data_IF_818595271423
#
_entry.id   IF_818595271423
#
_cell.length_a   1.000
_cell.length_b   1.000
_cell.length_c   1.000
_cell.angle_alpha   90.00
_cell.angle_beta   90.00
_cell.angle_gamma   90.00
#
_symmetry.space_group_name_H-M   'P 1'
#
loop_
_entity.id
_entity.type
_entity.pdbx_description
1 polymer ?
#
# COMPACT_ATOMS: atom_id res chain seq x y z
N UNK A 1 -1.89 -8.02 -12.16
CA UNK A 1 -1.53 -8.04 -11.45
C UNK A 1 -2.68 -8.16 -10.25
N UNK A 2 -3.45 -9.67 -9.42
CA UNK A 2 -4.96 -9.89 -8.84
C UNK A 2 -4.27 -9.86 -7.32
N UNK A 3 -2.80 -9.59 -6.69
CA UNK A 3 -1.90 -9.69 -5.93
C UNK A 3 -2.86 -10.02 -4.08
N UNK A 4 -3.29 -8.85 -4.12
CA UNK A 4 -4.40 -8.90 -3.03
C UNK A 4 -5.80 -8.53 -2.62
N UNK A 5 -6.21 -9.15 -4.48
CA UNK A 5 -7.88 -8.62 -4.58
C UNK A 5 -8.60 -7.88 -3.34
N UNK A 6 -8.11 -6.38 -3.12
CA UNK A 6 -8.71 -5.33 -2.66
C UNK A 6 -10.43 -5.03 -2.50
N UNK A 7 -11.01 -5.69 -3.38
CA UNK A 7 -11.99 -5.33 -3.98
C UNK A 7 -12.79 -5.95 -3.38
N UNK A 8 -12.20 -6.94 -2.41
CA UNK A 8 -12.92 -8.16 -2.03
C UNK A 8 -13.17 -8.02 -0.61
N UNK A 9 -12.25 -7.42 0.21
CA UNK A 9 -11.85 -7.18 1.34
C UNK A 9 -12.51 -6.02 2.15
N UNK A 10 -13.11 -6.55 3.50
CA UNK A 10 -13.90 -5.00 4.18
C UNK A 10 -13.18 -4.31 4.95
N UNK A 11 -13.33 -3.31 5.44
CA UNK A 11 -12.80 -1.83 6.43
C UNK A 11 -12.46 -3.28 7.43
N UNK A 12 -11.25 -3.19 7.78
CA UNK A 12 -10.32 -4.01 8.78
C UNK A 12 -8.75 -4.41 8.20
N UNK A 13 -8.28 -5.08 9.22
CA UNK A 13 -6.93 -5.65 9.31
C UNK A 13 -6.77 -6.73 8.52
N UNK A 14 -5.62 -7.24 7.76
CA UNK A 14 -5.19 -8.41 7.10
C UNK A 14 -3.93 -8.67 7.14
N UNK A 15 -3.54 -10.05 7.36
CA UNK A 15 -2.13 -10.63 7.78
C UNK A 15 -2.02 -11.65 6.62
N UNK A 16 -0.77 -11.18 5.67
CA UNK A 16 -0.60 -12.74 5.19
C UNK A 16 0.86 -12.93 5.58
N UNK A 17 1.08 -14.33 5.38
CA UNK A 17 2.48 -14.36 5.85
C UNK A 17 2.97 -15.28 3.94
N UNK A 18 3.90 -15.08 3.55
CA UNK A 18 4.78 -15.67 2.40
C UNK A 18 5.09 -16.89 2.99
N UNK A 19 5.73 -17.24 1.87
CA UNK A 19 7.10 -18.26 1.57
C UNK A 19 7.99 -17.92 1.92
N UNK A 20 8.55 -16.60 1.69
CA UNK A 20 9.75 -15.80 2.47
C UNK A 20 9.69 -14.61 2.73
N UNK A 21 10.22 -13.90 3.50
CA UNK A 21 10.04 -12.85 4.06
C UNK A 21 9.56 -12.29 4.87
N UNK A 22 9.68 -10.71 5.44
CA UNK A 22 8.20 -11.23 6.50
C UNK A 22 6.79 -11.06 6.18
N UNK A 23 6.16 -11.22 6.99
CA UNK A 23 4.02 -10.91 7.15
C UNK A 23 4.00 -9.22 6.77
N UNK A 24 3.07 -9.79 5.83
CA UNK A 24 2.44 -8.39 4.89
C UNK A 24 1.64 -8.22 5.87
N UNK A 25 1.22 -7.17 6.37
CA UNK A 25 -0.18 -6.40 6.89
C UNK A 25 -0.56 -5.29 6.09
N UNK A 26 -2.05 -5.19 5.73
CA UNK A 26 -3.01 -4.88 5.00
C UNK A 26 -3.94 -3.97 6.02
N UNK A 27 -4.55 -2.80 5.57
CA UNK A 27 -5.04 -2.54 6.60
C UNK A 27 -6.11 -1.34 5.85
N UNK A 28 -7.30 -1.90 5.74
CA UNK A 28 -8.13 -1.41 4.71
C UNK A 28 -9.11 -0.42 5.68
N UNK A 29 -8.88 1.24 5.31
CA UNK A 29 -9.25 1.84 5.67
C UNK A 29 -10.32 2.71 5.61
N UNK A 30 -10.76 3.17 4.06
CA UNK A 30 -11.91 3.51 3.52
C UNK A 30 -12.21 2.19 2.38
N UNK A 31 -14.00 2.43 2.08
CA UNK A 31 -14.81 2.12 1.37
C UNK A 31 -15.61 2.74 0.38
N UNK A 32 -15.23 3.55 -0.65
CA UNK A 32 -16.63 3.66 -1.34
C UNK A 32 -17.10 3.05 -2.32
N UNK A 33 -18.08 3.36 -3.10
CA UNK A 33 -18.70 2.92 -3.94
C UNK A 33 -17.97 2.38 -5.29
N UNK A 34 -16.71 3.29 -5.32
CA UNK A 34 -16.08 3.14 -6.74
C UNK A 34 -14.12 2.85 -6.50
N UNK A 35 -13.93 2.88 -4.78
CA UNK A 35 -12.88 3.29 -4.56
C UNK A 35 -12.59 2.68 -3.18
N UNK A 36 -11.33 1.99 -2.72
CA UNK A 36 -11.06 1.24 -1.69
C UNK A 36 -9.82 2.00 -1.07
N UNK A 37 -9.58 2.13 -0.54
CA UNK A 37 -8.25 2.62 0.59
C UNK A 37 -7.61 1.59 1.51
N UNK A 38 -6.61 1.45 1.38
CA UNK A 38 -5.76 0.51 2.01
C UNK A 38 -4.21 0.62 2.54
N UNK A 39 -3.64 0.90 3.46
CA UNK A 39 -2.36 0.94 4.08
C UNK A 39 -1.62 -0.48 3.81
N UNK A 40 -0.58 -0.71 3.11
CA UNK A 40 0.19 -1.91 2.80
C UNK A 40 1.51 -1.85 3.70
N UNK A 41 1.96 -2.63 4.37
CA UNK A 41 3.07 -2.33 4.80
C UNK A 41 3.69 -3.94 5.50
N UNK A 42 5.07 -4.10 5.67
CA UNK A 42 5.91 -5.35 6.30
C UNK A 42 5.65 -5.00 7.50
N UNK A 43 5.53 -6.21 8.17
CA UNK A 43 5.34 -6.47 10.01
C UNK A 43 6.48 -6.19 10.26
N UNK A 44 7.77 -5.37 9.92
CA UNK A 44 9.20 -4.93 10.11
C UNK A 44 9.36 -3.38 10.74
N UNK A 45 9.42 -3.42 12.15
CA UNK A 45 9.10 -2.06 12.56
C UNK A 45 11.02 -1.30 12.73
N UNK A 46 10.44 -0.37 11.86
CA UNK A 46 11.47 0.67 11.76
C UNK A 46 12.18 1.37 13.49
N UNK A 47 13.33 0.81 13.25
CA UNK A 47 14.07 0.88 14.85
C UNK A 47 13.72 2.66 15.50
N UNK A 48 13.94 3.52 14.13
CA UNK A 48 13.79 5.09 14.47
C UNK A 48 12.41 5.72 14.70
N UNK A 49 11.69 5.18 14.13
CA UNK A 49 10.07 5.86 13.95
C UNK A 49 9.10 5.07 14.69
N UNK A 50 9.53 3.64 15.25
CA UNK A 50 8.51 2.22 15.26
C UNK A 50 7.72 2.07 14.86
N UNK A 51 7.71 2.71 13.29
CA UNK A 51 6.31 2.03 12.60
C UNK A 51 6.92 1.28 11.40
N UNK A 52 5.66 -0.02 11.27
CA UNK A 52 5.63 -0.41 9.69
C UNK A 52 6.41 -0.35 8.96
N UNK A 53 7.92 -0.91 8.25
CA UNK A 53 8.48 -0.37 7.05
C UNK A 53 8.74 -1.49 6.17
N UNK A 54 8.85 -1.17 4.94
CA UNK A 54 8.16 -0.22 4.16
C UNK A 54 6.84 -0.38 4.21
N UNK A 55 6.09 1.19 3.93
CA UNK A 55 4.65 1.16 3.64
C UNK A 55 4.61 2.30 2.67
N UNK A 56 3.18 1.90 2.09
CA UNK A 56 2.67 2.58 1.17
C UNK A 56 0.85 2.85 1.75
N UNK A 57 0.50 3.67 1.64
CA UNK A 57 -1.06 4.10 1.31
C UNK A 57 -1.56 4.08 0.25
N UNK A 58 -2.45 3.37 -0.40
CA UNK A 58 -2.85 3.04 -1.44
C UNK A 58 -4.47 3.62 -2.06
N UNK A 59 -4.82 4.39 -2.66
CA UNK A 59 -6.30 3.94 -3.04
C UNK A 59 -6.80 3.90 -4.52
N UNK A 60 -7.34 2.62 -4.70
CA UNK A 60 -7.57 1.13 -5.95
C UNK A 60 -8.85 2.03 -6.34
N UNK A 61 -8.89 2.36 -7.84
CA UNK A 61 -10.10 2.55 -8.55
C UNK A 61 -10.77 1.47 -9.07
N UNK A 62 -12.31 0.84 -8.66
CA UNK A 62 -12.66 -0.15 -8.94
C UNK A 62 -13.07 -0.56 -10.00
N UNK A 63 -13.03 0.39 -10.73
CA UNK A 63 -13.81 1.23 -12.44
C UNK A 63 -12.61 0.96 -13.24
N UNK A 64 -11.71 1.21 -12.88
CA UNK A 64 -10.58 1.72 -13.63
C UNK A 64 -9.41 0.41 -13.86
N UNK A 65 -9.60 -0.11 -12.55
CA UNK A 65 -8.34 -1.53 -12.04
C UNK A 65 -7.02 -0.69 -11.91
N UNK A 66 -7.21 0.57 -11.35
CA UNK A 66 -5.74 1.68 -11.72
C UNK A 66 -5.82 1.88 -9.56
N UNK A 67 -4.75 1.80 -9.48
CA UNK A 67 -3.76 2.11 -7.96
C UNK A 67 -3.13 3.44 -8.19
N UNK A 68 -3.67 3.82 -6.93
CA UNK A 68 -2.37 5.36 -6.76
C UNK A 68 -2.33 5.47 -5.38
N UNK A 69 -0.68 5.46 -5.59
CA UNK A 69 -0.04 5.61 -3.87
C UNK A 69 -0.53 6.93 -3.59
N UNK A 70 -1.22 7.59 -2.29
CA UNK A 70 -1.22 8.57 -1.89
C UNK A 70 -0.41 9.35 -1.20
N UNK A 71 0.69 8.07 -0.36
CA UNK A 71 1.32 8.39 0.71
C UNK A 71 2.49 7.22 0.91
N UNK A 72 3.72 7.30 0.88
CA UNK A 72 4.62 6.12 1.45
C UNK A 72 5.19 6.80 2.82
N UNK A 73 5.98 6.11 3.35
CA UNK A 73 6.51 6.28 5.38
C UNK A 73 7.55 7.40 5.34
N UNK A 74 6.83 8.01 6.75
CA UNK A 74 6.48 9.02 7.43
C UNK A 74 4.94 9.50 6.50
N UNK A 75 4.15 10.59 7.45
CA UNK A 75 2.59 10.85 7.27
C UNK A 75 3.01 11.72 6.20
N UNK A 76 3.84 11.71 4.96
CA UNK A 76 4.10 12.63 4.40
C UNK A 76 2.95 12.36 3.40
N UNK A 77 1.73 13.15 3.20
CA UNK A 77 0.86 13.32 1.92
C UNK A 77 2.11 14.27 0.89
N UNK A 78 1.82 14.17 -0.55
CA UNK A 78 2.75 14.74 -1.21
C UNK A 78 3.26 16.29 -1.26
N UNK A 79 2.37 17.10 -0.30
CA UNK A 79 2.63 18.48 0.24
C UNK A 79 4.07 18.22 1.10
N UNK A 80 4.30 17.41 1.74
CA UNK A 80 5.43 17.27 2.90
C UNK A 80 6.71 16.98 2.28
N UNK A 81 6.68 15.78 1.21
CA UNK A 81 7.60 14.98 0.16
C UNK A 81 8.43 16.10 -0.66
N UNK A 82 7.26 17.23 -1.34
CA UNK A 82 8.15 18.41 -2.57
C UNK A 82 7.79 19.70 -1.76
N UNK A 83 7.18 19.90 -0.55
CA UNK A 83 6.79 21.11 -0.22
C UNK A 83 5.52 21.89 -0.74
N UNK A 84 4.90 22.57 -0.21
CA UNK A 84 3.40 23.41 -0.67
C UNK A 84 3.63 23.99 -1.97
N UNK A 85 5.04 24.72 -2.20
CA UNK A 85 5.28 25.35 -4.12
C UNK A 85 5.20 24.47 -4.50
N UNK A 86 5.40 22.90 -4.70
CA UNK A 86 6.07 22.01 -5.66
C UNK A 86 4.88 22.05 -6.64
N UNK A 87 5.80 22.35 -7.84
CA UNK A 87 4.96 22.59 -9.37
C UNK A 87 4.18 21.24 -9.81
N UNK A 88 3.66 21.20 -10.70
CA UNK A 88 2.64 20.13 -11.23
C UNK A 88 3.92 18.98 -11.84
N UNK A 89 4.96 19.37 -12.20
CA UNK A 89 6.14 18.41 -13.18
C UNK A 89 6.61 17.79 -11.81
N UNK A 90 6.81 18.09 -10.82
CA UNK A 90 7.42 17.89 -9.55
C UNK A 90 6.58 16.54 -8.67
N UNK A 91 5.30 17.11 -8.64
CA UNK A 91 4.69 16.02 -8.08
C UNK A 91 3.86 14.80 -8.93
N UNK A 92 3.65 15.21 -10.52
CA UNK A 92 3.69 14.15 -11.13
C UNK A 92 4.65 13.55 -11.31
N UNK A 93 6.29 13.75 -11.47
CA UNK A 93 7.43 12.58 -11.54
C UNK A 93 7.33 11.99 -10.08
N UNK A 94 6.94 12.73 -8.77
CA UNK A 94 6.88 11.99 -7.34
C UNK A 94 5.30 11.02 -7.82
N UNK A 95 4.52 11.49 -8.54
CA UNK A 95 3.50 10.38 -7.85
C UNK A 95 3.88 8.65 -9.22
N UNK A 96 4.31 9.19 -10.27
CA UNK A 96 5.11 8.16 -11.25
C UNK A 96 6.15 7.16 -10.62
N UNK A 97 7.12 8.08 -9.71
CA UNK A 97 7.99 7.34 -8.58
C UNK A 97 7.52 6.46 -7.58
N UNK A 98 6.39 7.15 -6.94
CA UNK A 98 5.65 6.13 -6.00
C UNK A 98 4.61 5.12 -6.38
N UNK A 99 4.14 5.42 -8.21
CA UNK A 99 3.67 4.37 -8.70
C UNK A 99 4.36 3.54 -9.13
N UNK A 100 5.78 3.54 -9.88
CA UNK A 100 7.12 2.18 -10.11
C UNK A 100 7.22 2.05 -8.91
N UNK A 101 7.78 1.86 -7.69
CA UNK A 101 7.66 1.79 -6.29
C UNK A 101 6.82 0.58 -5.78
N UNK A 102 5.47 1.18 -6.22
CA UNK A 102 4.43 0.09 -5.37
C UNK A 102 4.27 -1.11 -6.19
N UNK A 103 4.83 -0.78 -7.77
CA UNK A 103 4.65 -2.01 -8.86
C UNK A 103 5.32 -2.78 -8.89
N UNK A 104 6.75 -2.15 -8.10
CA UNK A 104 8.31 -3.41 -7.92
C UNK A 104 7.99 -3.92 -6.78
N UNK A 105 7.18 -3.49 -5.73
CA UNK A 105 6.88 -3.78 -4.60
C UNK A 105 6.15 -5.36 -4.76
N UNK A 106 4.87 -4.85 -5.08
CA UNK A 106 4.03 -5.81 -5.63
C UNK A 106 4.31 -7.43 -6.11
N UNK A 107 5.30 -7.33 -7.55
CA UNK A 107 5.92 -7.83 -8.25
C UNK A 107 6.98 -8.84 -7.33
N UNK A 108 7.59 -8.39 -6.33
CA UNK A 108 8.21 -9.10 -5.09
C UNK A 108 7.65 -9.61 -4.17
N UNK A 109 6.74 -9.25 -3.60
CA UNK A 109 5.80 -9.45 -2.70
C UNK A 109 5.18 -10.56 -3.39
N UNK A 110 4.87 -11.23 -5.06
CA UNK A 110 4.13 -11.83 -5.58
C UNK A 110 4.80 -13.01 -5.35
N UNK A 111 6.71 -12.71 -5.86
CA UNK A 111 7.86 -13.67 -6.06
C UNK A 111 7.90 -13.92 -4.15
N UNK A 112 7.52 -13.57 -3.46
CA UNK A 112 7.87 -13.92 -1.70
C UNK A 112 6.39 -15.12 -1.18
N UNK A 113 5.67 -15.24 -2.41
CA UNK A 113 4.54 -15.89 -2.29
C UNK A 113 3.32 -15.62 -1.64
N UNK A 114 3.51 -14.12 -1.24
CA UNK A 114 2.15 -13.33 -1.02
C UNK A 114 1.28 -14.08 -1.89
N UNK A 115 -0.54 -13.90 -1.14
CA UNK A 115 -1.53 -13.97 -2.37
C UNK A 115 -2.89 -13.12 -1.31
N UNK A 116 -3.92 -13.38 -2.52
CA UNK A 116 -5.38 -13.09 -1.64
C UNK A 116 -5.59 -14.14 -1.30
N UNK A 117 -5.32 -15.50 -1.30
CA UNK A 117 -5.63 -16.58 -0.72
C UNK A 117 -4.52 -16.69 0.96
N UNK A 118 -3.39 -16.20 0.84
CA UNK A 118 -2.92 -16.43 2.18
C UNK A 118 -3.15 -15.27 2.70
N UNK A 119 -4.04 -14.71 2.74
CA UNK A 119 -4.18 -13.15 3.68
C UNK A 119 -6.03 -13.54 4.47
N UNK A 120 -5.79 -13.43 5.38
CA UNK A 120 -6.71 -13.49 6.80
C UNK A 120 -6.48 -12.26 7.10
N UNK A 121 -7.89 -12.16 8.11
CA UNK A 121 -8.27 -11.19 8.55
C UNK A 121 -7.66 -11.13 10.36
N UNK A 122 -7.16 -10.06 10.80
CA UNK A 122 -6.91 -10.09 12.00
C UNK A 122 -8.04 -10.32 13.31
N UNK A 123 -8.12 -10.77 14.09
CA UNK A 123 -9.06 -10.44 15.09
C UNK A 123 -8.85 -9.20 15.76
N UNK A 124 -9.67 -8.56 16.10
CA UNK A 124 -9.66 -7.03 16.28
C UNK A 124 -9.48 -6.98 18.11
#
# INVERSE_FOLDING_TARGET
TRLLGPQHLRIGRYRSVGNLGFPLLLEVVERAPFTVEFKLSYALVDAVTGQPDPSAHVRFYLDAKVAEVTACHRGSRIEHALGRDANVAEVLAHRLRMNAFLGKWLSYLEDCGHSRFGLHAEAG
#
